data_IF_335663370922
#
_entry.id   IF_335663370922
#
_cell.length_a   1.000
_cell.length_b   1.000
_cell.length_c   1.000
_cell.angle_alpha   90.00
_cell.angle_beta   90.00
_cell.angle_gamma   90.00
#
_symmetry.space_group_name_H-M   'P 1'
#
loop_
_entity.id
_entity.type
_entity.pdbx_description
1 polymer ?
#
# COMPACT_ATOMS: atom_id res chain seq x y z
N UNK A 1 -47.41 -61.95 -25.37
CA UNK A 1 -47.40 -61.03 -24.47
C UNK A 1 -45.90 -60.47 -24.09
N UNK A 2 -45.50 -59.58 -24.57
CA UNK A 2 -44.21 -58.76 -24.98
C UNK A 2 -44.43 -58.13 -23.69
N UNK A 3 -43.61 -58.37 -22.50
CA UNK A 3 -43.17 -58.15 -21.19
C UNK A 3 -42.32 -56.84 -21.35
N UNK A 4 -42.75 -54.92 -21.66
CA UNK A 4 -41.63 -54.32 -21.44
C UNK A 4 -41.41 -53.98 -20.45
N UNK A 5 -39.82 -53.90 -20.17
CA UNK A 5 -39.40 -53.56 -18.42
C UNK A 5 -38.85 -52.22 -18.74
N UNK A 6 -39.67 -51.25 -18.24
CA UNK A 6 -39.10 -50.28 -17.94
C UNK A 6 -38.17 -49.91 -17.28
N UNK A 7 -36.92 -50.00 -17.53
CA UNK A 7 -35.63 -49.24 -16.83
C UNK A 7 -35.86 -47.89 -16.43
N UNK A 8 -36.44 -47.98 -15.24
CA UNK A 8 -36.10 -45.95 -14.72
C UNK A 8 -34.65 -46.03 -13.92
N UNK A 9 -34.39 -45.73 -15.56
CA UNK A 9 -32.43 -44.89 -14.70
C UNK A 9 -33.19 -43.37 -14.20
N UNK A 10 -32.59 -43.70 -12.37
CA UNK A 10 -32.85 -42.80 -12.06
C UNK A 10 -31.42 -41.75 -12.14
N UNK A 11 -31.23 -40.75 -13.07
CA UNK A 11 -30.04 -40.25 -13.55
C UNK A 11 -29.75 -39.13 -11.70
N UNK A 12 -29.03 -40.14 -10.93
CA UNK A 12 -28.69 -39.49 -9.94
C UNK A 12 -27.71 -38.32 -10.21
N UNK A 13 -28.22 -37.00 -10.73
CA UNK A 13 -27.66 -35.82 -10.81
C UNK A 13 -26.85 -35.27 -9.79
N UNK A 14 -25.78 -35.86 -9.77
CA UNK A 14 -24.46 -35.03 -8.94
C UNK A 14 -24.88 -33.57 -8.72
N UNK A 15 -25.12 -33.22 -7.71
CA UNK A 15 -24.99 -31.22 -8.03
C UNK A 15 -23.37 -31.22 -8.45
N UNK A 16 -23.13 -30.57 -9.85
CA UNK A 16 -22.00 -29.87 -9.83
C UNK A 16 -21.97 -28.89 -8.82
N UNK A 17 -20.74 -29.79 -8.26
CA UNK A 17 -19.89 -28.82 -6.93
C UNK A 17 -19.55 -27.72 -7.94
N UNK A 18 -20.12 -26.47 -7.22
CA UNK A 18 -20.19 -25.12 -8.21
C UNK A 18 -18.74 -24.45 -8.03
N UNK A 19 -17.64 -25.02 -8.67
CA UNK A 19 -16.31 -24.05 -8.94
C UNK A 19 -16.77 -23.17 -7.93
N UNK A 20 -15.94 -22.28 -6.98
CA UNK A 20 -16.13 -20.76 -6.74
C UNK A 20 -14.87 -20.44 -7.71
N UNK A 21 -15.51 -19.65 -8.22
CA UNK A 21 -14.52 -18.18 -9.16
C UNK A 21 -14.03 -17.15 -7.99
N UNK A 22 -12.85 -17.00 -7.58
CA UNK A 22 -12.15 -15.60 -7.50
C UNK A 22 -11.44 -15.12 -8.42
N UNK A 23 -11.69 -13.73 -8.27
CA UNK A 23 -10.93 -12.68 -9.33
C UNK A 23 -10.52 -12.00 -8.71
N UNK A 24 -9.04 -11.38 -8.38
CA UNK A 24 -8.57 -10.57 -8.56
C UNK A 24 -7.47 -9.71 -9.23
N UNK A 25 -8.28 -8.09 -9.66
CA UNK A 25 -8.13 -7.39 -10.63
C UNK A 25 -7.44 -6.22 -9.85
N UNK A 26 -6.42 -6.03 -10.83
CA UNK A 26 -5.14 -4.50 -10.39
C UNK A 26 -6.47 -3.47 -11.56
N UNK A 27 -6.73 -2.62 -11.55
CA UNK A 27 -7.06 -1.00 -12.15
C UNK A 27 -6.11 0.20 -11.65
N UNK A 28 -5.45 0.59 -13.00
CA UNK A 28 -5.02 1.54 -12.78
C UNK A 28 -6.12 2.41 -11.73
N UNK A 29 -5.33 3.51 -10.89
CA UNK A 29 -6.25 4.47 -10.17
C UNK A 29 -5.89 5.82 -10.49
N UNK A 30 -5.83 5.94 -11.67
CA UNK A 30 -5.57 7.53 -12.78
C UNK A 30 -4.28 8.58 -11.76
N UNK A 31 -3.69 7.64 -10.38
CA UNK A 31 -2.24 8.48 -10.13
C UNK A 31 -0.95 7.77 -10.30
N UNK A 32 -0.54 7.50 -9.27
CA UNK A 32 0.79 6.67 -9.54
C UNK A 32 0.85 5.45 -8.94
N UNK A 33 -0.47 4.57 -9.40
CA UNK A 33 -1.16 3.30 -8.26
C UNK A 33 -2.49 2.58 -9.49
N UNK A 34 -2.25 1.46 -8.63
CA UNK A 34 -3.28 0.47 -8.62
C UNK A 34 -4.08 0.03 -7.46
N UNK A 35 -5.82 0.29 -7.70
CA UNK A 35 -6.05 -0.56 -6.97
C UNK A 35 -6.35 -2.10 -6.80
N UNK A 36 -6.30 -2.96 -6.55
CA UNK A 36 -6.48 -4.38 -6.24
C UNK A 36 -7.95 -4.35 -5.80
N UNK A 37 -9.27 -5.07 -6.78
CA UNK A 37 -10.07 -5.49 -6.03
C UNK A 37 -10.10 -6.58 -6.00
N UNK A 38 -10.94 -7.37 -5.11
CA UNK A 38 -11.41 -9.18 -5.20
C UNK A 38 -12.92 -9.05 -5.35
N UNK A 39 -13.44 -9.92 -6.09
CA UNK A 39 -14.32 -10.74 -6.44
C UNK A 39 -14.87 -12.29 -6.31
N UNK A 40 -15.97 -12.64 -5.93
CA UNK A 40 -16.45 -13.89 -6.00
C UNK A 40 -16.92 -14.13 -6.05
N UNK A 41 -17.80 -15.05 -6.82
CA UNK A 41 -19.47 -15.58 -7.42
C UNK A 41 -19.53 -16.57 -6.58
N UNK A 42 -19.54 -17.27 -4.98
CA UNK A 42 -20.01 -17.83 -4.38
C UNK A 42 -18.97 -17.71 -2.99
N UNK A 43 -19.60 -18.08 -1.99
CA UNK A 43 -18.23 -18.06 -0.67
C UNK A 43 -17.04 -17.29 -0.36
N UNK A 44 -17.05 -16.42 0.39
CA UNK A 44 -16.23 -15.17 0.41
C UNK A 44 -14.98 -15.64 0.91
N UNK A 45 -14.17 -14.69 0.52
CA UNK A 45 -12.34 -14.50 1.00
C UNK A 45 -12.25 -14.84 1.98
N UNK A 46 -11.80 -15.34 3.41
CA UNK A 46 -11.63 -15.11 4.36
C UNK A 46 -9.72 -14.73 4.11
N UNK A 47 -8.81 -14.47 3.06
CA UNK A 47 -7.39 -14.56 3.55
C UNK A 47 -7.51 -14.95 2.61
N UNK A 48 -5.55 -14.10 1.66
CA UNK A 48 -5.06 -14.07 0.76
C UNK A 48 -3.67 -13.65 0.86
N UNK A 49 -2.69 -14.63 0.01
CA UNK A 49 -1.22 -14.11 0.21
C UNK A 49 -1.31 -13.70 -1.53
N UNK A 50 -0.58 -12.76 -1.74
CA UNK A 50 0.00 -12.61 -3.75
C UNK A 50 1.15 -11.80 -3.22
N UNK A 51 2.02 -12.10 -4.63
CA UNK A 51 2.94 -11.29 -5.13
C UNK A 51 2.70 -10.28 -5.91
N UNK A 52 2.99 -9.14 -5.86
CA UNK A 52 3.21 -8.14 -6.68
C UNK A 52 4.10 -7.81 -7.23
N UNK A 53 4.47 -7.34 -8.45
CA UNK A 53 5.87 -7.08 -9.01
C UNK A 53 5.16 -6.10 -10.09
N UNK A 54 6.22 -5.13 -10.31
CA UNK A 54 6.55 -4.54 -11.53
C UNK A 54 7.74 -4.44 -12.15
N UNK A 55 7.48 -4.49 -13.79
CA UNK A 55 8.72 -4.82 -14.52
C UNK A 55 9.73 -3.14 -15.01
N UNK A 56 9.05 -2.27 -14.51
CA UNK A 56 10.30 -0.81 -14.03
C UNK A 56 9.71 -0.45 -12.78
N UNK A 57 10.95 0.09 -12.23
CA UNK A 57 10.69 1.18 -11.38
C UNK A 57 10.86 0.69 -9.87
N UNK A 58 9.96 0.64 -8.79
CA UNK A 58 9.80 0.15 -7.51
C UNK A 58 8.67 0.03 -7.10
N UNK A 59 7.81 -0.35 -6.19
CA UNK A 59 6.58 -0.22 -5.24
C UNK A 59 6.77 0.65 -3.80
N UNK A 60 6.95 1.80 -3.80
CA UNK A 60 6.63 2.66 -2.79
C UNK A 60 5.90 2.52 -1.87
N UNK A 61 4.49 2.35 -2.05
CA UNK A 61 3.63 1.99 -1.02
C UNK A 61 2.39 0.85 -1.41
N UNK A 62 2.00 0.02 -0.55
CA UNK A 62 0.58 -0.79 -0.43
C UNK A 62 -0.19 -0.20 0.91
N UNK A 63 -1.45 0.33 0.54
CA UNK A 63 -2.28 0.80 1.47
C UNK A 63 -3.37 0.25 1.71
N UNK A 64 -3.61 -0.15 2.62
CA UNK A 64 -4.79 -1.08 2.64
C UNK A 64 -6.70 -0.47 2.16
N UNK A 65 -7.20 -0.22 2.10
CA UNK A 65 -8.50 0.21 1.77
C UNK A 65 -9.15 0.25 2.98
N UNK A 66 -9.36 2.23 3.44
CA UNK A 66 -9.89 2.37 4.79
C UNK A 66 -11.06 2.23 5.19
N UNK A 67 -11.57 1.14 6.32
CA UNK A 67 -12.69 0.68 6.29
C UNK A 67 -13.01 -0.54 5.78
N UNK A 68 -12.02 -0.75 4.77
CA UNK A 68 -12.30 -2.42 4.49
C UNK A 68 -12.33 -3.16 5.05
N UNK A 69 -12.31 -4.71 4.86
CA UNK A 69 -13.14 -5.45 6.10
C UNK A 69 -11.28 -6.82 6.01
N UNK A 70 -11.12 -6.28 4.97
CA UNK A 70 -9.07 -7.14 5.03
C UNK A 70 -8.34 -5.93 6.06
N UNK A 71 -7.96 -6.87 7.04
CA UNK A 71 -6.51 -6.44 7.78
C UNK A 71 -5.43 -7.27 7.11
N UNK A 72 -4.38 -6.50 7.69
CA UNK A 72 -3.26 -7.16 7.01
C UNK A 72 -2.41 -7.55 8.44
N UNK A 73 -1.57 -9.18 7.76
CA UNK A 73 -0.99 -9.71 8.87
C UNK A 73 -0.05 -10.07 8.31
N UNK A 74 1.39 -9.20 9.36
CA UNK A 74 3.03 -9.24 8.53
C UNK A 74 3.09 -10.69 8.76
N UNK A 75 3.54 -11.77 8.05
CA UNK A 75 4.24 -12.89 8.09
C UNK A 75 3.55 -14.44 8.47
N UNK A 76 2.36 -13.96 9.84
CA UNK A 76 2.01 -14.65 10.36
C UNK A 76 0.58 -14.25 11.17
N UNK A 77 -0.67 -14.41 10.96
CA UNK A 77 -1.87 -14.14 11.49
C UNK A 77 -1.45 -14.88 12.93
N UNK A 78 -0.73 -14.16 14.12
CA UNK A 78 -0.84 -13.82 15.91
C UNK A 78 -1.97 -13.81 16.35
N UNK A 79 -2.48 -15.25 16.64
CA UNK A 79 -4.39 -15.00 17.43
C UNK A 79 -3.59 -15.17 19.11
N UNK A 80 -3.80 -14.30 19.90
CA UNK A 80 -3.87 -14.85 21.51
C UNK A 80 -5.02 -14.48 21.82
N UNK A 81 -5.92 -15.28 22.53
CA UNK A 81 -7.16 -15.40 23.10
C UNK A 81 -8.26 -15.25 22.40
N UNK A 82 -8.37 -15.68 20.81
CA UNK A 82 -9.15 -15.38 19.62
C UNK A 82 -8.63 -13.80 19.09
N UNK A 83 -8.03 -13.04 19.76
CA UNK A 83 -7.45 -11.74 19.03
C UNK A 83 -6.10 -11.73 18.45
N UNK A 84 -6.29 -10.94 17.29
CA UNK A 84 -5.07 -10.24 16.50
C UNK A 84 -4.39 -9.22 17.23
N UNK A 85 -2.89 -9.46 18.03
CA UNK A 85 -2.50 -8.67 18.51
C UNK A 85 -1.48 -7.28 17.65
N UNK A 86 -1.45 -7.60 16.15
CA UNK A 86 -0.63 -7.26 15.38
C UNK A 86 -1.38 -6.77 14.36
N UNK A 87 -1.83 -5.56 13.77
CA UNK A 87 -2.33 -5.16 12.12
C UNK A 87 -1.26 -4.26 11.45
N UNK A 88 0.15 -4.73 12.23
CA UNK A 88 0.92 -3.43 11.22
C UNK A 88 1.39 -4.16 9.38
N UNK A 89 2.05 -3.00 8.50
CA UNK A 89 2.01 -3.22 7.63
C UNK A 89 2.13 -4.28 6.58
N UNK A 90 1.31 -3.75 4.93
CA UNK A 90 0.40 -5.01 4.11
C UNK A 90 1.81 -5.98 3.50
N UNK A 91 2.80 -5.58 3.78
CA UNK A 91 4.05 -6.44 3.47
C UNK A 91 4.93 -6.55 4.33
N UNK A 92 6.21 -7.53 4.23
CA UNK A 92 7.67 -8.12 4.27
C UNK A 92 8.18 -6.85 5.24
N UNK A 93 8.13 -6.39 6.10
CA UNK A 93 9.03 -5.32 6.35
C UNK A 93 10.58 -4.87 5.83
N UNK A 94 10.54 -4.22 4.89
CA UNK A 94 11.63 -3.94 4.20
C UNK A 94 11.51 -4.45 2.24
N UNK A 95 10.16 -4.98 1.64
CA UNK A 95 9.99 -4.99 0.52
C UNK A 95 9.74 -4.24 -0.41
N UNK A 96 9.04 -2.66 0.56
CA UNK A 96 8.96 -1.61 -0.18
C UNK A 96 10.36 -1.10 -0.59
N UNK A 97 10.25 -0.26 -1.73
CA UNK A 97 11.41 0.26 -2.04
C UNK A 97 12.62 -0.77 -3.30
N UNK A 98 11.77 -1.90 -3.50
CA UNK A 98 11.72 -3.03 -4.58
C UNK A 98 10.90 -3.24 -5.52
N UNK A 99 11.35 -3.95 -6.92
CA UNK A 99 10.65 -4.64 -8.26
C UNK A 99 9.45 -5.26 -7.53
N UNK A 100 9.22 -5.70 -6.41
CA UNK A 100 8.87 -7.07 -6.12
C UNK A 100 8.39 -7.29 -4.48
N UNK A 101 6.68 -7.22 -4.26
CA UNK A 101 6.10 -7.21 -2.84
C UNK A 101 5.14 -8.48 -2.77
N UNK A 102 5.53 -8.99 -1.01
CA UNK A 102 4.47 -10.09 -0.85
C UNK A 102 3.55 -9.38 -0.04
N UNK A 103 2.29 -9.42 -0.04
CA UNK A 103 0.92 -9.10 1.22
C UNK A 103 0.47 -10.27 1.28
N UNK A 104 -0.03 -9.99 2.58
CA UNK A 104 -0.94 -11.23 3.17
C UNK A 104 -1.70 -10.33 4.12
N UNK A 105 -3.27 -10.50 3.45
CA UNK A 105 -4.37 -9.87 4.09
C UNK A 105 -5.29 -11.10 4.29
N UNK A 106 -6.14 -10.69 5.40
CA UNK A 106 -7.30 -12.07 5.78
C UNK A 106 -8.52 -10.67 6.57
N UNK A 107 -9.98 -11.43 6.68
CA UNK A 107 -11.06 -11.05 6.79
C UNK A 107 -10.61 -11.70 7.86
N UNK A 108 -11.48 -10.84 9.26
CA UNK A 108 -11.74 -11.94 10.75
C UNK A 108 -12.97 -11.56 11.27
N UNK A 109 -13.68 -11.71 10.39
CA UNK A 109 -15.07 -11.12 10.59
C UNK A 109 -15.71 -12.33 11.30
N UNK A 110 -16.77 -12.60 11.78
CA UNK A 110 -17.75 -13.12 12.56
C UNK A 110 -18.93 -12.68 12.80
N UNK A 111 -20.26 -13.56 11.96
CA UNK A 111 -21.30 -13.37 12.36
C UNK A 111 -22.32 -13.87 13.51
N UNK A 112 -21.18 -14.02 14.76
CA UNK A 112 -21.72 -14.45 15.99
C UNK A 112 -21.57 -13.52 17.20
N UNK A 113 -23.33 -13.36 17.14
CA UNK A 113 -23.88 -11.89 18.44
C UNK A 113 -23.36 -11.90 19.28
N UNK A 114 -22.62 -12.98 19.85
CA UNK A 114 -21.47 -12.82 21.50
C UNK A 114 -20.39 -12.25 21.30
N UNK A 115 -20.36 -11.79 19.98
CA UNK A 115 -18.94 -10.55 19.62
C UNK A 115 -19.52 -9.05 19.32
N UNK A 116 -21.04 -9.08 19.26
CA UNK A 116 -21.54 -7.82 18.59
C UNK A 116 -20.98 -6.58 19.74
N UNK A 117 -20.41 -6.51 21.13
CA UNK A 117 -19.90 -5.77 21.86
C UNK A 117 -18.68 -5.65 21.93
N UNK A 118 -17.68 -5.95 21.12
CA UNK A 118 -16.43 -5.90 20.85
C UNK A 118 -15.73 -5.74 19.64
N UNK A 119 -15.51 -4.51 19.45
CA UNK A 119 -15.23 -3.75 18.44
C UNK A 119 -14.21 -4.58 17.56
N UNK A 120 -13.37 -4.78 18.02
CA UNK A 120 -12.02 -6.12 17.45
C UNK A 120 -12.18 -6.99 17.16
N UNK A 121 -13.34 -7.75 17.32
CA UNK A 121 -13.41 -9.00 16.69
C UNK A 121 -14.41 -9.38 15.38
N UNK A 122 -14.24 -8.01 15.09
CA UNK A 122 -14.90 -8.23 13.66
C UNK A 122 -16.21 -8.86 13.16
N UNK A 123 -17.30 -8.44 14.48
CA UNK A 123 -18.51 -8.60 14.26
C UNK A 123 -19.52 -7.38 13.31
N UNK A 124 -20.02 -7.88 12.34
CA UNK A 124 -20.31 -6.92 11.36
C UNK A 124 -19.70 -6.71 10.41
N UNK A 125 -18.11 -7.21 10.51
CA UNK A 125 -17.59 -6.67 9.45
C UNK A 125 -17.10 -7.86 7.94
N UNK A 126 -18.17 -7.92 8.09
CA UNK A 126 -18.00 -9.27 6.84
C UNK A 126 -17.78 -8.39 5.21
N UNK A 127 -16.76 -8.96 4.71
CA UNK A 127 -16.70 -8.81 3.49
C UNK A 127 -17.66 -8.76 2.44
N UNK A 128 -17.30 -7.82 1.38
CA UNK A 128 -18.43 -7.84 0.08
C UNK A 128 -17.69 -8.79 -0.56
N UNK A 129 -18.74 -9.58 -1.16
CA UNK A 129 -18.56 -10.24 -2.44
C UNK A 129 -17.66 -9.69 -4.13
N UNK A 130 -17.83 -8.29 -3.80
CA UNK A 130 -16.64 -7.31 -4.67
C UNK A 130 -15.99 -6.15 -3.91
N UNK A 131 -15.06 -6.02 -3.42
CA UNK A 131 -14.33 -5.14 -2.80
C UNK A 131 -13.19 -4.39 -2.96
N UNK A 132 -12.59 -3.61 -3.25
CA UNK A 132 -11.23 -2.86 -3.41
C UNK A 132 -10.63 -2.91 -1.82
N UNK A 133 -9.13 -3.76 -1.84
CA UNK A 133 -8.37 -4.36 -0.58
C UNK A 133 -7.30 -3.43 -0.50
N UNK A 134 -6.97 -2.88 -0.73
CA UNK A 134 -5.52 -2.34 -1.12
C UNK A 134 -5.51 -1.64 -2.70
N UNK A 135 -4.73 -0.32 -2.18
CA UNK A 135 -3.91 0.42 -3.62
C UNK A 135 -2.52 -0.04 -3.22
N UNK A 136 -1.85 0.25 -4.50
CA UNK A 136 -0.61 0.03 -4.71
C UNK A 136 0.07 1.30 -5.43
N UNK A 137 1.37 1.59 -4.85
CA UNK A 137 1.57 3.05 -5.26
C UNK A 137 2.93 2.33 -6.09
N UNK A 138 3.49 3.32 -7.43
CA UNK A 138 4.66 2.88 -7.74
C UNK A 138 5.57 4.20 -7.76
N UNK A 139 7.14 3.92 -8.04
CA UNK A 139 7.58 5.06 -8.27
C UNK A 139 7.94 5.54 -10.11
N UNK A 140 7.23 4.74 -10.86
CA UNK A 140 7.34 5.15 -12.12
C UNK A 140 6.64 4.21 -13.28
N UNK A 141 6.14 4.46 -14.17
CA UNK A 141 5.36 3.78 -15.17
C UNK A 141 6.02 2.26 -15.58
N UNK A 142 4.87 1.34 -14.96
CA UNK A 142 5.47 0.06 -14.88
C UNK A 142 3.99 -0.96 -15.95
N UNK A 143 4.14 -2.00 -15.86
CA UNK A 143 3.17 -3.15 -15.82
C UNK A 143 3.19 -4.18 -14.44
N UNK A 144 2.20 -3.66 -13.34
CA UNK A 144 1.79 -4.32 -12.31
C UNK A 144 1.47 -5.58 -12.25
N UNK A 145 1.77 -6.89 -12.09
CA UNK A 145 1.22 -8.24 -12.08
C UNK A 145 0.98 -8.77 -11.17
N UNK A 146 0.55 -9.43 -10.75
CA UNK A 146 -0.48 -10.21 -9.76
C UNK A 146 -0.15 -11.33 -9.94
N UNK A 147 0.31 -12.65 -8.94
CA UNK A 147 0.71 -14.15 -8.74
C UNK A 147 0.36 -14.39 -7.70
N UNK A 148 -0.26 -15.58 -7.56
CA UNK A 148 -0.81 -16.05 -5.94
C UNK A 148 0.48 -16.56 -5.28
N UNK A 149 0.59 -16.60 -4.09
CA UNK A 149 1.53 -17.00 -3.51
C UNK A 149 1.31 -17.86 -2.39
N UNK A 150 1.14 -19.53 -3.03
CA UNK A 150 0.55 -20.50 -2.57
C UNK A 150 1.56 -20.73 -1.30
N UNK A 151 3.01 -20.28 -0.90
CA UNK A 151 3.58 -20.46 0.24
C UNK A 151 2.95 -19.74 1.12
N UNK A 152 2.17 -18.81 1.08
CA UNK A 152 1.58 -17.72 2.27
C UNK A 152 0.06 -18.25 2.25
N UNK A 153 -0.10 -18.95 1.80
CA UNK A 153 -1.92 -19.85 1.71
C UNK A 153 -2.73 -19.63 0.17
N UNK A 154 -1.93 -18.88 -0.21
CA UNK A 154 -3.01 -18.23 -1.52
C UNK A 154 -3.97 -17.98 -1.35
N UNK A 155 -5.07 -17.82 -2.12
CA UNK A 155 -6.32 -17.47 -1.78
C UNK A 155 -7.49 -18.32 -0.69
N UNK A 156 -7.50 -17.72 0.41
CA UNK A 156 -8.70 -19.13 1.22
C UNK A 156 -9.68 -18.21 1.23
N UNK A 157 -10.78 -19.88 1.36
CA UNK A 157 -12.32 -19.14 1.56
C UNK A 157 -12.80 -19.37 2.74
N UNK A 158 -14.54 -18.82 2.98
CA UNK A 158 -14.70 -19.46 4.09
C UNK A 158 -15.37 -21.00 4.56
N UNK A 159 -15.59 -21.36 3.67
CA UNK A 159 -15.64 -23.09 3.41
C UNK A 159 -14.21 -23.38 3.08
N UNK A 160 -13.30 -24.15 3.86
CA UNK A 160 -12.07 -24.44 3.26
C UNK A 160 -12.04 -26.38 2.65
N UNK A 161 -13.10 -26.59 2.40
CA UNK A 161 -13.73 -27.66 1.49
C UNK A 161 -13.87 -27.33 0.23
N UNK A 162 -13.68 -26.27 0.11
CA UNK A 162 -13.58 -25.26 -1.40
C UNK A 162 -12.47 -25.16 -1.80
N UNK A 163 -12.28 -25.27 -3.51
CA UNK A 163 -11.21 -25.08 -3.82
C UNK A 163 -11.06 -23.89 -5.26
N UNK A 164 -10.95 -22.19 -4.64
CA UNK A 164 -11.21 -21.51 -5.74
C UNK A 164 -10.29 -21.72 -6.41
N UNK A 165 -11.05 -21.25 -7.86
CA UNK A 165 -10.75 -21.20 -9.60
C UNK A 165 -9.44 -19.68 -9.06
N UNK A 166 -8.74 -19.18 -8.85
CA UNK A 166 -7.97 -18.02 -9.17
C UNK A 166 -7.82 -17.40 -10.46
N UNK A 167 -8.20 -16.80 -10.60
CA UNK A 167 -7.94 -15.48 -11.90
C UNK A 167 -7.32 -14.28 -11.29
N UNK A 168 -5.79 -14.08 -11.51
CA UNK A 168 -5.03 -13.26 -11.43
C UNK A 168 -5.27 -12.10 -12.82
N UNK A 169 -5.59 -10.83 -12.39
CA UNK A 169 -5.51 -10.07 -13.91
C UNK A 169 -4.52 -8.59 -13.23
N UNK A 170 -3.26 -8.88 -13.92
CA UNK A 170 -2.32 -6.86 -13.70
C UNK A 170 -3.21 -5.85 -14.51
N UNK A 171 -2.43 -4.92 -14.77
CA UNK A 171 -2.57 -3.39 -14.87
C UNK A 171 -1.24 -2.74 -15.38
N UNK A 172 -1.15 -2.09 -16.72
CA UNK A 172 -0.32 -1.56 -16.91
C UNK A 172 -0.85 -0.08 -16.10
N UNK A 173 0.40 0.71 -15.38
CA UNK A 173 0.29 1.74 -15.19
C UNK A 173 1.28 2.83 -15.96
N UNK A 174 0.05 3.91 -16.25
CA UNK A 174 0.98 4.64 -17.45
C UNK A 174 1.13 6.18 -16.78
N UNK A 175 1.87 6.49 -17.15
CA UNK A 175 2.83 7.50 -16.88
C UNK A 175 1.76 8.77 -16.63
N UNK A 176 1.45 9.37 -15.45
CA UNK A 176 1.96 10.85 -14.75
C UNK A 176 2.74 11.05 -13.20
N UNK A 177 3.36 10.01 -13.58
CA UNK A 177 3.66 8.99 -11.88
C UNK A 177 5.11 10.00 -11.24
N UNK A 178 5.56 10.48 -12.08
CA UNK A 178 6.70 11.77 -11.67
C UNK A 178 5.65 12.48 -10.73
N UNK A 179 6.25 12.00 -9.18
CA UNK A 179 5.80 12.86 -8.16
C UNK A 179 6.85 13.88 -8.59
N UNK A 180 6.11 15.35 -8.82
CA UNK A 180 7.36 16.60 -8.68
C UNK A 180 7.97 16.62 -7.87
N UNK A 181 9.43 16.41 -7.58
CA UNK A 181 9.91 16.39 -6.73
C UNK A 181 9.91 18.03 -5.92
N UNK A 182 9.54 18.15 -4.75
CA UNK A 182 9.35 19.70 -4.53
C UNK A 182 10.48 20.28 -4.99
N UNK A 183 9.72 21.50 -5.88
CA UNK A 183 10.49 22.74 -7.09
C UNK A 183 12.02 23.04 -6.41
N UNK A 184 11.95 23.22 -4.89
CA UNK A 184 12.79 23.53 -3.75
C UNK A 184 14.12 22.65 -3.90
N UNK A 185 13.98 21.63 -4.25
CA UNK A 185 15.28 20.39 -4.34
C UNK A 185 16.25 20.88 -5.47
N UNK A 186 15.57 21.96 -6.45
CA UNK A 186 16.33 22.16 -7.44
C UNK A 186 17.13 23.76 -7.43
N UNK A 187 17.03 23.88 -6.00
CA UNK A 187 17.73 25.01 -5.38
C UNK A 187 18.66 24.39 -5.49
N UNK A 188 19.99 25.51 -5.94
CA UNK A 188 21.11 25.25 -5.65
C UNK A 188 22.14 25.21 -4.49
N UNK A 189 21.60 25.88 -3.39
CA UNK A 189 21.63 26.04 -2.31
C UNK A 189 20.94 24.97 -0.99
N UNK A 190 19.69 24.10 -2.01
CA UNK A 190 19.16 23.70 -0.61
C UNK A 190 19.69 22.74 -0.11
N UNK A 191 20.93 21.57 0.15
CA UNK A 191 21.65 20.91 0.27
C UNK A 191 22.41 21.79 2.27
N UNK A 192 23.09 23.04 1.81
CA UNK A 192 22.72 24.06 2.64
C UNK A 192 21.58 24.62 4.18
N UNK A 193 20.64 24.06 3.36
CA UNK A 193 19.34 24.50 4.07
C UNK A 193 18.66 25.56 3.58
N UNK A 194 19.17 26.45 2.15
CA UNK A 194 18.24 27.30 1.75
C UNK A 194 17.68 26.81 0.75
N UNK A 195 15.92 26.83 2.08
CA UNK A 195 15.00 26.23 1.87
C UNK A 195 14.11 26.78 0.55
N UNK A 196 14.09 28.33 0.50
CA UNK A 196 13.12 29.23 -0.32
C UNK A 196 14.30 29.47 -1.54
N UNK A 197 15.37 29.41 -1.64
CA UNK A 197 15.87 29.55 -2.49
C UNK A 197 16.63 30.72 -2.81
N UNK A 198 16.78 31.69 -1.56
CA UNK A 198 17.52 33.03 -1.86
C UNK A 198 18.69 33.33 -1.85
N UNK A 199 19.74 31.96 -1.75
CA UNK A 199 20.93 32.09 -1.82
C UNK A 199 21.41 32.35 -0.33
N UNK A 200 20.90 32.57 0.17
CA UNK A 200 21.27 32.32 2.04
C UNK A 200 20.30 31.86 2.72
N UNK A 201 21.11 31.52 4.09
CA UNK A 201 20.36 30.36 5.31
C UNK A 201 20.27 31.86 6.01
N UNK A 202 18.68 31.68 6.11
CA UNK A 202 18.62 32.47 7.57
C UNK A 202 16.94 32.50 8.19
N UNK A 203 16.42 33.67 8.37
CA UNK A 203 14.89 33.39 9.62
C UNK A 203 14.18 32.75 8.95
N UNK A 204 13.82 32.76 7.35
CA UNK A 204 12.72 31.83 6.50
C UNK A 204 12.73 30.95 6.60
N UNK A 205 13.93 30.52 6.08
CA UNK A 205 14.56 28.90 6.15
C UNK A 205 14.40 28.26 7.79
N UNK A 206 14.95 29.49 8.49
CA UNK A 206 14.31 28.47 9.65
C UNK A 206 12.92 28.30 10.66
N UNK A 207 12.28 29.05 9.46
CA UNK A 207 10.45 28.87 10.10
C UNK A 207 10.15 27.61 9.40
N UNK A 208 10.50 27.53 7.96
CA UNK A 208 10.44 25.85 7.00
C UNK A 208 10.47 24.86 7.89
N UNK A 209 11.68 24.97 8.04
CA UNK A 209 12.49 23.54 9.71
C UNK A 209 11.31 23.75 10.75
N UNK A 210 11.25 24.78 11.62
CA UNK A 210 10.89 24.74 12.58
C UNK A 210 9.68 24.24 12.46
N UNK A 211 9.05 24.92 11.40
CA UNK A 211 7.39 24.52 11.23
C UNK A 211 7.25 22.86 10.76
N UNK A 212 8.64 22.10 10.29
CA UNK A 212 8.38 21.00 9.60
C UNK A 212 9.67 19.87 10.96
N UNK A 213 9.72 20.67 11.86
CA UNK A 213 10.51 19.47 12.96
C UNK A 213 9.69 18.47 13.47
N UNK A 214 9.99 16.72 13.31
CA UNK A 214 9.65 16.40 13.66
C UNK A 214 9.18 15.47 12.59
N UNK A 215 8.58 16.23 11.54
CA UNK A 215 7.38 15.34 10.72
C UNK A 215 8.48 14.62 9.46
N UNK A 216 7.87 13.73 8.91
CA UNK A 216 7.84 13.02 7.98
C UNK A 216 6.81 13.10 6.84
N UNK A 217 7.29 12.81 5.43
CA UNK A 217 6.56 12.57 4.33
C UNK A 217 5.35 11.48 4.19
N UNK A 218 5.63 10.63 5.16
CA UNK A 218 5.08 9.55 5.39
C UNK A 218 3.70 9.89 6.29
N UNK A 219 4.25 10.68 7.33
CA UNK A 219 3.31 10.69 8.52
C UNK A 219 2.70 12.23 8.33
N UNK A 220 3.26 13.28 7.58
CA UNK A 220 2.95 14.34 7.32
C UNK A 220 2.45 14.93 5.99
N UNK A 221 1.58 14.37 4.99
CA UNK A 221 2.15 14.41 3.86
C UNK A 221 1.44 15.93 3.72
N UNK A 222 2.52 16.83 2.72
CA UNK A 222 1.69 17.76 1.85
C UNK A 222 0.47 18.14 1.59
N UNK A 223 -0.63 18.59 1.57
CA UNK A 223 -1.70 18.63 1.03
C UNK A 223 -1.46 18.81 -0.96
N UNK A 224 -0.27 19.92 -1.25
CA UNK A 224 0.32 20.14 -2.29
C UNK A 224 1.50 19.99 -2.60
N UNK A 225 2.40 18.67 -3.25
CA UNK A 225 3.47 19.03 -3.93
C UNK A 225 4.15 20.43 -3.47
N UNK A 226 5.44 20.76 -3.02
CA UNK A 226 6.13 21.83 -3.16
C UNK A 226 5.21 23.31 -2.23
N UNK A 227 4.01 23.54 -2.06
CA UNK A 227 3.72 24.41 -0.81
C UNK A 227 3.13 23.71 0.30
N UNK A 228 3.58 23.71 1.33
CA UNK A 228 3.14 23.56 2.62
C UNK A 228 2.63 24.40 3.24
N UNK A 229 1.27 23.87 3.51
CA UNK A 229 0.74 24.90 4.62
C UNK A 229 1.33 24.94 5.87
N UNK A 230 1.27 25.97 7.10
CA UNK A 230 1.71 26.70 8.35
C UNK A 230 0.95 25.11 8.99
N UNK A 231 2.47 23.83 9.54
CA UNK A 231 1.62 22.90 10.22
C UNK A 231 2.06 21.54 9.33
N UNK A 232 2.14 21.64 8.73
CA UNK A 232 2.40 20.40 7.60
C UNK A 232 3.95 20.28 7.28
N UNK A 233 4.44 19.15 6.71
CA UNK A 233 6.31 18.52 6.23
C UNK A 233 6.59 19.72 5.02
N UNK A 234 7.27 20.41 5.31
CA UNK A 234 7.55 21.04 4.54
C UNK A 234 9.39 20.20 3.76
N UNK A 235 8.96 20.05 2.43
CA UNK A 235 10.28 18.87 2.15
C UNK A 235 11.38 19.84 1.63
N UNK A 236 10.79 21.10 1.73
CA UNK A 236 12.45 21.97 1.54
C UNK A 236 14.03 21.80 2.05
N UNK A 237 12.89 21.75 4.00
CA UNK A 237 13.65 21.68 5.27
C UNK A 237 14.21 20.43 5.32
N UNK A 238 14.06 19.59 4.35
CA UNK A 238 14.45 18.01 4.38
C UNK A 238 15.65 18.08 3.17
N UNK A 239 16.67 18.32 4.16
CA UNK A 239 18.21 18.67 3.38
C UNK A 239 18.57 17.24 3.24
N UNK A 240 18.97 16.23 3.59
CA UNK A 240 19.49 15.16 3.04
C UNK A 240 18.15 14.10 2.11
N UNK A 241 16.87 14.76 2.40
CA UNK A 241 16.17 14.22 1.67
C UNK A 241 15.49 12.76 2.00
N UNK A 242 15.77 12.41 3.46
CA UNK A 242 15.32 11.18 3.68
C UNK A 242 14.04 11.22 4.23
N UNK A 243 13.21 11.66 3.88
CA UNK A 243 11.99 12.00 4.18
C UNK A 243 11.43 12.06 5.36
N UNK A 244 12.55 12.75 6.78
CA UNK A 244 12.40 13.23 8.25
C UNK A 244 12.69 14.08 8.21
N UNK A 245 12.09 15.30 8.55
CA UNK A 245 13.02 16.21 8.98
C UNK A 245 13.34 16.34 10.94
N UNK A 246 14.79 15.96 10.82
CA UNK A 246 15.45 15.67 12.14
C UNK A 246 16.55 16.23 12.46
N UNK A 247 17.24 15.55 12.82
CA UNK A 247 18.63 16.05 13.52
C UNK A 247 19.64 16.49 12.53
N UNK A 248 19.69 15.61 11.59
CA UNK A 248 21.03 15.68 10.21
C UNK A 248 20.21 17.02 9.85
N UNK A 249 19.43 17.38 9.13
CA UNK A 249 18.85 18.45 8.94
C UNK A 249 18.85 19.78 9.57
N UNK A 250 19.12 19.72 11.05
CA UNK A 250 19.47 20.73 11.60
C UNK A 250 20.98 21.21 11.73
N UNK A 251 21.58 19.87 11.56
CA UNK A 251 23.04 20.19 11.69
C UNK A 251 23.01 20.96 10.31
N UNK A 252 22.84 20.90 9.20
CA UNK A 252 22.81 21.63 7.93
C UNK A 252 22.26 22.53 8.22
N UNK A 253 21.15 23.09 8.59
CA UNK A 253 20.71 24.46 9.02
C UNK A 253 21.89 24.86 9.87
N UNK A 254 22.24 24.25 11.26
CA UNK A 254 22.92 25.19 11.99
C UNK A 254 24.46 25.49 11.53
N UNK A 255 24.75 24.79 11.07
CA UNK A 255 26.26 25.09 9.99
C UNK A 255 26.40 26.11 9.29
N UNK A 256 25.29 26.16 8.61
CA UNK A 256 25.44 27.19 7.49
C UNK A 256 24.14 28.43 7.52
N UNK A 257 23.91 28.93 9.34
CA UNK A 257 23.20 29.83 9.70
C UNK A 257 23.87 31.06 9.33
N UNK A 258 22.88 32.36 8.74
CA UNK A 258 23.71 33.69 8.50
C UNK A 258 24.62 33.47 7.54
N UNK A 259 24.97 32.36 6.48
CA UNK A 259 25.95 32.58 5.40
C UNK A 259 25.24 32.34 3.80
N UNK A 260 25.98 32.40 3.34
CA UNK A 260 25.85 32.65 1.68
C UNK A 260 25.74 31.28 1.15
N UNK A 261 25.11 30.32 0.21
CA UNK A 261 25.31 28.96 0.10
C UNK A 261 26.07 29.35 -1.26
N UNK A 262 26.23 27.66 -1.38
CA UNK A 262 27.61 27.60 -2.23
C UNK A 262 26.68 26.62 -3.72
N UNK A 263 26.64 27.00 -4.62
CA UNK A 263 25.56 26.95 -5.76
C UNK A 263 26.18 25.23 -6.65
N UNK A 264 26.28 24.01 -5.68
CA UNK A 264 26.64 23.06 -5.97
C UNK A 264 25.73 22.17 -5.61
N UNK A 265 24.71 22.34 -4.90
CA UNK A 265 23.56 21.23 -4.40
C UNK A 265 23.12 20.43 -5.52
N UNK A 266 23.27 19.02 -5.48
CA UNK A 266 22.09 18.26 -6.67
C UNK A 266 21.08 18.81 -6.82
N UNK A 267 21.14 18.33 -7.96
CA UNK A 267 18.98 18.87 -8.60
C UNK A 267 18.39 17.76 -7.76
N UNK A 268 17.41 17.97 -8.02
CA UNK A 268 16.62 16.64 -7.28
C UNK A 268 16.11 15.11 -7.83
N UNK A 269 16.41 14.37 -7.22
CA UNK A 269 16.30 12.93 -7.79
C UNK A 269 15.03 12.29 -6.93
N UNK A 270 13.86 11.81 -7.96
CA UNK A 270 12.96 10.61 -7.15
C UNK A 270 13.44 9.50 -6.71
N UNK A 271 15.08 9.23 -7.01
CA UNK A 271 15.37 7.92 -6.32
C UNK A 271 16.33 8.44 -4.94
N UNK A 272 16.40 9.49 -4.43
CA UNK A 272 16.79 10.57 -3.17
C UNK A 272 15.87 10.56 -2.30
N UNK A 273 14.39 10.62 -2.52
CA UNK A 273 13.29 10.66 -1.26
C UNK A 273 13.27 9.86 -0.34
N UNK A 274 14.18 8.23 -0.37
CA UNK A 274 14.22 7.33 0.02
C UNK A 274 15.70 6.73 0.86
N UNK A 275 16.63 7.45 0.41
CA UNK A 275 17.83 6.67 0.96
C UNK A 275 17.99 6.72 2.69
N UNK A 276 18.03 5.37 3.19
CA UNK A 276 18.53 5.75 4.29
C UNK A 276 19.91 6.19 4.89
#
# INVERSE_FOLDING_TARGET
MKKVLIFLVVLMAVPAMGVVTVNVTAAEDGSCGATITITTDANLVRGFGLDLSVDAGTIIAVTPTPGGEYRIFPGQIYVVDGNVIDYNTPYAAGSLGSSSVTVEMASLYTDDIAYEFVADYGYGMRPSASEVVMTVTVSESCTLTITENAARGGVVLEDPDLVPTVNLSGVAISTGCGWAYPACWDYLGQCYADTDGDGSVGLLDFYAFRDSWGKSLASNPPAIPGSPAPGEYNACADTNRDGSIGLLDFYDFRDNWNSSTASDCPTGDLNEIYKP
#
